data_IF_251824422918
#
_entry.id   IF_251824422918
#
_cell.length_a   1.000
_cell.length_b   1.000
_cell.length_c   1.000
_cell.angle_alpha   90.00
_cell.angle_beta   90.00
_cell.angle_gamma   90.00
#
_symmetry.space_group_name_H-M   'P 1'
#
loop_
_entity.id
_entity.type
_entity.pdbx_description
1 polymer ?
#
# COMPACT_ATOMS: atom_id res chain seq x y z
N UNK A 1 -11.74 -54.61 26.89
CA UNK A 1 -11.99 -53.54 27.24
C UNK A 1 -11.56 -52.36 26.41
N UNK A 2 -12.41 -51.53 25.34
CA UNK A 2 -11.75 -50.69 24.71
C UNK A 2 -12.73 -49.57 24.09
N UNK A 3 -13.01 -48.63 25.38
CA UNK A 3 -13.78 -48.03 24.90
C UNK A 3 -13.30 -46.52 23.70
N UNK A 4 -13.80 -46.70 22.56
CA UNK A 4 -13.53 -46.07 21.22
C UNK A 4 -14.18 -44.47 21.91
N UNK A 5 -13.05 -43.54 22.34
CA UNK A 5 -13.30 -42.12 22.24
C UNK A 5 -13.61 -41.60 21.50
N UNK A 6 -15.38 -40.92 21.45
CA UNK A 6 -15.79 -40.15 21.02
C UNK A 6 -16.06 -38.96 21.21
N UNK A 7 -15.14 -38.02 20.73
CA UNK A 7 -15.04 -36.60 21.22
C UNK A 7 -14.15 -35.88 20.65
N UNK A 8 -14.19 -34.97 19.11
CA UNK A 8 -13.91 -33.47 18.94
C UNK A 8 -13.66 -33.36 17.43
N UNK A 9 -14.82 -34.55 16.24
CA UNK A 9 -14.60 -34.13 15.28
C UNK A 9 -15.89 -32.63 14.97
N UNK A 10 -16.87 -32.81 15.86
CA UNK A 10 -17.99 -32.05 15.28
C UNK A 10 -18.07 -30.45 15.37
N UNK A 11 -17.32 -29.58 15.83
CA UNK A 11 -17.32 -28.07 15.92
C UNK A 11 -16.57 -27.83 14.41
N UNK A 12 -15.21 -28.10 14.40
CA UNK A 12 -14.62 -27.98 12.83
C UNK A 12 -15.24 -28.27 11.77
N UNK A 13 -15.83 -28.90 11.18
CA UNK A 13 -16.95 -29.47 10.03
C UNK A 13 -17.99 -28.34 10.14
N UNK A 14 -18.58 -27.30 10.63
CA UNK A 14 -19.83 -27.25 10.96
C UNK A 14 -19.16 -25.54 10.64
N UNK A 15 -17.52 -25.28 10.61
CA UNK A 15 -17.21 -23.87 9.69
C UNK A 15 -17.07 -24.21 8.93
N UNK A 16 -16.90 -25.35 7.87
CA UNK A 16 -16.54 -25.66 6.47
C UNK A 16 -17.30 -25.23 5.27
N UNK A 17 -18.54 -25.63 5.78
CA UNK A 17 -19.97 -25.39 5.10
C UNK A 17 -20.06 -24.00 4.21
N UNK A 18 -20.84 -24.43 3.04
CA UNK A 18 -20.72 -23.52 2.09
C UNK A 18 -21.73 -22.15 2.75
N UNK A 19 -22.79 -22.18 3.16
CA UNK A 19 -23.56 -21.73 4.02
C UNK A 19 -22.36 -20.88 4.75
N UNK A 20 -21.93 -21.14 5.73
CA UNK A 20 -20.68 -20.64 6.70
C UNK A 20 -19.91 -19.23 6.51
N UNK A 21 -19.26 -19.76 4.36
CA UNK A 21 -18.51 -18.86 3.84
C UNK A 21 -19.12 -17.83 3.52
N UNK A 22 -20.68 -17.95 2.54
CA UNK A 22 -21.77 -17.16 2.22
C UNK A 22 -21.94 -16.16 3.20
N UNK A 23 -22.34 -16.53 4.30
CA UNK A 23 -22.44 -15.69 5.54
C UNK A 23 -21.31 -14.61 6.43
N UNK A 24 -20.18 -15.36 6.42
CA UNK A 24 -18.86 -14.71 6.35
C UNK A 24 -18.22 -13.58 5.55
N UNK A 25 -18.53 -13.75 3.58
CA UNK A 25 -19.01 -12.85 2.87
C UNK A 25 -19.87 -11.66 3.29
N UNK A 26 -20.89 -12.22 3.55
CA UNK A 26 -22.01 -10.83 4.20
C UNK A 26 -21.49 -10.25 5.00
N UNK A 27 -21.03 -10.95 6.32
CA UNK A 27 -20.45 -10.38 7.58
C UNK A 27 -19.71 -9.53 7.19
N UNK A 28 -18.66 -9.34 6.70
CA UNK A 28 -17.45 -8.45 6.08
C UNK A 28 -18.23 -7.20 4.99
N UNK A 29 -19.00 -7.47 4.72
CA UNK A 29 -19.37 -6.34 3.74
C UNK A 29 -20.61 -5.88 4.20
N UNK A 30 -21.14 -6.13 5.13
CA UNK A 30 -21.67 -5.32 6.60
C UNK A 30 -21.31 -4.69 7.59
N UNK A 31 -20.08 -5.19 7.84
CA UNK A 31 -19.27 -4.89 9.26
C UNK A 31 -18.59 -3.52 8.34
N UNK A 32 -17.87 -3.48 7.42
CA UNK A 32 -17.12 -2.90 6.32
C UNK A 32 -18.02 -1.20 6.14
N UNK A 33 -19.35 -2.07 5.59
CA UNK A 33 -20.64 -0.42 5.67
C UNK A 33 -20.77 -0.04 7.31
N UNK A 34 -20.72 -0.74 8.71
CA UNK A 34 -21.19 0.72 9.83
C UNK A 34 -19.60 0.86 10.41
N UNK A 35 -18.30 0.11 9.82
CA UNK A 35 -16.97 1.15 9.73
C UNK A 35 -17.10 2.61 8.87
N UNK A 36 -17.32 2.19 7.79
CA UNK A 36 -17.24 3.90 6.59
C UNK A 36 -18.62 4.63 7.63
N UNK A 37 -19.99 4.33 7.65
CA UNK A 37 -20.35 5.33 8.48
C UNK A 37 -20.37 5.75 9.76
N UNK A 38 -19.51 4.82 10.74
CA UNK A 38 -19.24 5.63 11.90
C UNK A 38 -17.53 6.88 11.70
N UNK A 39 -16.76 6.42 10.77
CA UNK A 39 -15.71 7.31 10.06
C UNK A 39 -16.32 8.63 9.21
N UNK A 40 -17.48 8.08 8.53
CA UNK A 40 -18.09 9.29 8.38
C UNK A 40 -18.79 10.40 8.64
N UNK A 41 -19.42 9.91 10.34
CA UNK A 41 -19.67 10.75 10.91
C UNK A 41 -18.98 11.63 11.68
N UNK A 42 -17.67 10.69 11.93
CA UNK A 42 -16.40 11.38 12.70
C UNK A 42 -15.85 12.50 11.64
N UNK A 43 -15.84 12.39 10.38
CA UNK A 43 -15.03 13.71 9.21
C UNK A 43 -16.48 14.52 9.34
N UNK A 44 -17.88 14.59 9.73
CA UNK A 44 -18.58 15.45 9.45
C UNK A 44 -19.32 16.28 10.69
N UNK A 45 -18.39 15.42 12.00
CA UNK A 45 -18.68 16.10 13.18
C UNK A 45 -20.13 16.21 13.69
N UNK A 46 -21.07 15.43 13.62
CA UNK A 46 -22.26 15.24 13.96
C UNK A 46 -22.49 14.72 15.34
N UNK A 47 -23.47 14.88 15.87
CA UNK A 47 -23.35 14.58 17.47
C UNK A 47 -23.81 12.97 17.80
N UNK A 48 -22.98 12.39 18.60
CA UNK A 48 -22.64 11.03 18.93
C UNK A 48 -21.82 10.37 17.78
N UNK A 49 -20.95 11.01 17.20
CA UNK A 49 -19.78 10.86 16.39
C UNK A 49 -19.24 9.42 16.71
N UNK A 50 -18.60 9.55 18.08
CA UNK A 50 -17.30 8.70 18.79
C UNK A 50 -18.05 7.59 19.02
N UNK A 51 -19.21 7.49 19.55
CA UNK A 51 -20.21 6.24 19.97
C UNK A 51 -20.20 5.44 18.45
N UNK A 52 -20.81 6.22 17.38
CA UNK A 52 -20.67 5.64 16.15
C UNK A 52 -19.34 4.86 16.08
N UNK A 53 -18.65 5.48 15.68
CA UNK A 53 -17.11 5.16 15.61
C UNK A 53 -16.49 3.93 16.15
N UNK A 54 -17.02 4.10 17.72
CA UNK A 54 -16.91 2.87 18.26
C UNK A 54 -17.40 1.64 17.93
N UNK A 55 -18.61 2.01 18.04
CA UNK A 55 -19.73 0.86 17.29
C UNK A 55 -18.84 0.01 16.02
N UNK A 56 -18.46 0.81 15.32
CA UNK A 56 -18.36 0.62 13.93
C UNK A 56 -17.02 -0.22 14.20
N UNK A 57 -16.11 0.15 14.77
CA UNK A 57 -14.42 -0.51 15.22
C UNK A 57 -14.57 -1.24 15.98
N UNK A 58 -15.66 -1.67 16.91
CA UNK A 58 -15.95 -2.85 17.45
C UNK A 58 -16.79 -3.92 16.65
N UNK A 59 -17.29 -3.59 15.81
CA UNK A 59 -17.87 -4.46 14.76
C UNK A 59 -16.74 -5.38 13.98
N UNK A 60 -15.88 -4.89 13.47
CA UNK A 60 -14.74 -4.80 12.62
C UNK A 60 -13.60 -5.68 13.32
N UNK A 61 -13.75 -5.70 14.97
CA UNK A 61 -12.56 -6.18 15.50
C UNK A 61 -13.74 -7.43 15.65
N UNK A 62 -14.81 -7.67 15.99
CA UNK A 62 -15.38 -9.21 16.15
C UNK A 62 -15.36 -9.82 14.99
N UNK A 63 -15.41 -9.37 13.36
CA UNK A 63 -15.55 -9.96 12.68
C UNK A 63 -13.98 -10.61 11.94
N UNK A 64 -12.58 -9.69 12.73
CA UNK A 64 -11.79 -10.06 12.12
C UNK A 64 -10.96 -11.18 13.19
N UNK A 65 -11.65 -11.52 14.54
CA UNK A 65 -11.87 -11.89 15.38
C UNK A 65 -12.19 -13.57 14.54
N UNK A 66 -13.23 -13.37 14.19
CA UNK A 66 -13.72 -14.52 13.49
C UNK A 66 -13.08 -14.93 12.25
N UNK A 67 -12.78 -14.16 11.84
CA UNK A 67 -11.74 -14.55 10.39
C UNK A 67 -10.73 -14.90 10.90
N UNK A 68 -10.02 -15.61 11.83
CA UNK A 68 -8.78 -15.93 12.25
C UNK A 68 -8.84 -17.51 12.76
N UNK A 69 -10.22 -17.65 13.00
CA UNK A 69 -11.19 -18.88 13.13
C UNK A 69 -10.33 -20.09 11.78
N UNK A 70 -10.62 -19.29 10.22
CA UNK A 70 -10.43 -19.96 9.14
C UNK A 70 -9.01 -20.14 8.82
N UNK A 71 -8.72 -21.47 8.33
CA UNK A 71 -7.33 -21.97 7.66
C UNK A 71 -7.12 -20.88 6.95
N UNK A 72 -5.89 -20.93 6.23
CA UNK A 72 -5.15 -19.91 5.73
C UNK A 72 -5.86 -20.59 4.14
N UNK A 73 -6.12 -19.57 3.39
CA UNK A 73 -6.53 -20.15 2.01
C UNK A 73 -5.16 -20.40 1.46
N UNK A 74 -4.87 -21.94 0.93
CA UNK A 74 -3.97 -22.99 0.16
C UNK A 74 -4.19 -22.14 -1.24
N UNK A 75 -2.92 -21.39 -1.80
CA UNK A 75 -2.45 -21.04 -2.62
C UNK A 75 -3.11 -22.19 -4.24
N UNK A 76 -3.49 -21.91 -5.05
CA UNK A 76 -3.28 -22.89 -6.19
C UNK A 76 -2.25 -23.71 -6.02
N UNK A 77 -2.19 -24.63 -6.49
CA UNK A 77 -0.85 -25.53 -6.68
C UNK A 77 -0.82 -25.83 -8.55
N UNK A 78 -0.16 -24.51 -8.75
CA UNK A 78 0.32 -23.72 -10.01
C UNK A 78 0.95 -25.01 -10.65
N UNK A 79 1.39 -25.88 -10.08
CA UNK A 79 2.25 -26.78 -10.54
C UNK A 79 1.63 -28.12 -11.62
N UNK A 80 0.48 -28.00 -10.86
CA UNK A 80 -0.59 -28.50 -11.76
C UNK A 80 -0.66 -28.36 -13.26
N UNK A 81 -0.56 -27.05 -13.36
CA UNK A 81 -1.15 -26.57 -15.02
C UNK A 81 0.28 -25.73 -15.51
N UNK A 82 1.03 -25.69 -14.73
CA UNK A 82 2.58 -25.05 -15.40
C UNK A 82 3.44 -25.97 -14.94
N UNK A 83 3.74 -27.35 -15.31
CA UNK A 83 4.70 -28.34 -14.71
C UNK A 83 6.39 -27.84 -14.82
N UNK A 84 6.40 -26.70 -15.56
CA UNK A 84 7.43 -26.14 -15.99
C UNK A 84 8.07 -25.60 -14.73
N UNK A 85 7.31 -25.31 -13.59
CA UNK A 85 8.07 -24.48 -12.54
C UNK A 85 8.22 -25.44 -11.38
N UNK A 86 8.79 -26.67 -11.74
CA UNK A 86 9.35 -27.83 -10.49
C UNK A 86 10.48 -28.02 -11.06
N UNK A 87 11.24 -27.74 -9.51
CA UNK A 87 12.67 -27.77 -9.83
C UNK A 87 13.33 -29.08 -10.60
N UNK A 88 13.29 -30.14 -10.52
CA UNK A 88 13.01 -31.37 -11.26
C UNK A 88 12.77 -31.60 -13.08
N UNK A 89 12.69 -30.65 -13.79
CA UNK A 89 11.32 -30.08 -14.55
C UNK A 89 12.76 -30.89 -16.02
N UNK A 90 12.68 -32.02 -16.01
CA UNK A 90 14.23 -32.33 -17.37
C UNK A 90 12.90 -32.40 -18.33
N UNK A 91 12.85 -31.33 -19.39
CA UNK A 91 12.05 -31.54 -20.44
C UNK A 91 12.12 -32.85 -21.52
N UNK A 92 10.83 -32.92 -21.80
CA UNK A 92 10.54 -34.20 -22.82
C UNK A 92 11.33 -34.46 -23.81
N UNK A 93 12.09 -35.90 -22.92
CA UNK A 93 13.02 -36.28 -23.96
C UNK A 93 12.40 -37.26 -25.63
N UNK A 94 12.74 -37.18 -26.31
CA UNK A 94 12.14 -37.36 -27.82
C UNK A 94 12.40 -38.54 -27.94
N UNK A 95 12.11 -39.84 -26.92
CA UNK A 95 11.86 -41.52 -26.94
C UNK A 95 10.93 -42.14 -26.42
N UNK A 96 9.83 -41.30 -26.27
CA UNK A 96 8.46 -42.28 -26.10
C UNK A 96 7.54 -42.97 -27.36
N UNK A 97 8.32 -44.33 -27.96
CA UNK A 97 7.27 -44.86 -29.14
C UNK A 97 5.73 -44.59 -28.79
N UNK A 98 5.52 -44.12 -29.91
CA UNK A 98 3.67 -43.95 -30.21
C UNK A 98 3.44 -45.73 -30.54
N UNK A 99 2.99 -46.81 -30.31
CA UNK A 99 1.93 -47.50 -30.26
C UNK A 99 1.09 -47.45 -31.06
N UNK A 100 1.11 -47.39 -32.77
CA UNK A 100 -0.25 -47.98 -33.18
C UNK A 100 0.27 -49.43 -33.21
N UNK A 101 -1.13 -49.82 -32.70
CA UNK A 101 -1.64 -50.99 -33.63
C UNK A 101 -1.91 -51.18 -34.73
N UNK A 102 -1.39 -51.71 -35.43
CA UNK A 102 -2.16 -52.26 -36.90
C UNK A 102 -2.57 -53.67 -37.13
N UNK A 103 -3.40 -53.78 -37.59
CA UNK A 103 -4.66 -55.06 -37.76
C UNK A 103 -4.02 -55.79 -39.32
N UNK A 104 -4.44 -57.01 -39.57
CA UNK A 104 -3.74 -58.06 -40.50
C UNK A 104 -4.65 -57.62 -41.35
N UNK A 105 -3.55 -58.42 -42.95
CA UNK A 105 -4.31 -58.72 -44.17
C UNK A 105 -3.69 -60.10 -44.72
N UNK A 106 -3.96 -60.50 -45.30
CA UNK A 106 -4.10 -62.19 -45.64
C UNK A 106 -3.49 -62.33 -47.14
N UNK A 107 -2.71 -62.84 -47.26
CA UNK A 107 -2.31 -63.29 -48.81
C UNK A 107 -2.84 -64.22 -49.60
N UNK A 108 -3.15 -64.30 -50.90
CA UNK A 108 -3.76 -64.88 -51.78
C UNK A 108 -3.23 -65.26 -53.07
N UNK A 109 -3.08 -66.84 -53.34
CA UNK A 109 -2.15 -66.66 -54.36
C UNK A 109 -2.78 -66.81 -55.63
N UNK A 110 -2.36 -67.31 -56.72
CA UNK A 110 -2.28 -68.42 -58.42
C UNK A 110 -2.67 -67.40 -58.98
N UNK A 111 -1.58 -67.36 -60.39
CA UNK A 111 -1.92 -67.24 -61.59
C UNK A 111 -0.95 -67.03 -62.35
N UNK A 112 -0.15 -68.55 -62.98
CA UNK A 112 0.91 -68.05 -63.53
C UNK A 112 0.95 -69.89 -64.59
N UNK A 113 -0.20 -69.86 -65.11
CA UNK A 113 0.08 -71.40 -65.84
C UNK A 113 -0.33 -71.39 -67.16
N UNK A 114 -1.28 -70.29 -67.57
CA UNK A 114 -1.61 -69.99 -68.84
C UNK A 114 -1.33 -69.63 -69.70
N UNK A 115 0.42 -69.03 -69.55
CA UNK A 115 1.18 -68.22 -70.25
C UNK A 115 2.38 -68.98 -71.01
N UNK A 116 2.68 -70.30 -70.04
CA UNK A 116 3.62 -70.99 -70.30
C UNK A 116 3.28 -72.13 -71.18
N UNK A 117 1.96 -72.06 -71.48
CA UNK A 117 1.96 -72.82 -72.85
C UNK A 117 1.53 -72.28 -74.22
N UNK A 118 2.39 -71.03 -74.34
CA UNK A 118 2.14 -69.96 -75.55
C UNK A 118 3.53 -69.57 -76.00
N UNK A 119 4.30 -69.82 -75.26
CA UNK A 119 5.79 -69.75 -75.56
C UNK A 119 6.40 -70.79 -76.02
N UNK A 120 5.88 -71.83 -76.47
CA UNK A 120 6.71 -72.62 -77.18
C UNK A 120 7.41 -72.74 -78.24
N UNK A 121 6.83 -72.26 -79.39
CA UNK A 121 6.89 -71.61 -81.17
C UNK A 121 7.64 -70.96 -81.25
N UNK A 122 8.03 -70.05 -80.49
CA UNK A 122 9.19 -68.86 -81.14
C UNK A 122 9.99 -68.46 -80.27
N UNK A 123 11.24 -69.72 -81.58
CA UNK A 123 12.84 -69.01 -81.08
C UNK A 123 13.15 -67.83 -80.77
N UNK A 124 12.98 -67.50 -79.94
CA UNK A 124 13.33 -66.54 -79.15
C UNK A 124 14.96 -66.36 -78.27
N UNK A 125 15.54 -65.66 -78.81
CA UNK A 125 16.94 -65.70 -77.67
C UNK A 125 16.62 -65.37 -76.74
N UNK A 126 17.58 -66.18 -75.96
CA UNK A 126 17.29 -65.71 -74.34
C UNK A 126 17.63 -64.67 -73.78
N UNK A 127 18.45 -64.05 -75.11
CA UNK A 127 19.28 -62.79 -74.49
C UNK A 127 18.48 -61.82 -75.18
N UNK A 128 17.19 -61.69 -75.74
CA UNK A 128 16.20 -60.99 -76.11
C UNK A 128 15.20 -61.03 -75.19
N UNK A 129 14.71 -61.90 -74.62
CA UNK A 129 14.07 -61.98 -73.67
C UNK A 129 14.60 -61.22 -72.47
N UNK A 130 15.44 -61.19 -72.13
CA UNK A 130 16.49 -60.39 -71.17
C UNK A 130 16.64 -59.02 -71.19
N UNK A 131 17.11 -59.03 -72.61
CA UNK A 131 17.24 -57.52 -72.56
C UNK A 131 15.67 -56.59 -72.91
N UNK A 132 14.75 -57.63 -73.11
CA UNK A 132 14.09 -57.05 -73.26
C UNK A 132 12.90 -57.16 -71.79
N UNK A 133 12.87 -57.96 -71.07
CA UNK A 133 12.68 -58.05 -69.67
C UNK A 133 13.12 -56.81 -68.91
N UNK A 134 14.86 -56.45 -68.79
CA UNK A 134 15.56 -55.51 -68.50
C UNK A 134 14.96 -54.40 -69.26
N UNK A 135 14.85 -53.63 -70.20
CA UNK A 135 13.89 -52.50 -70.71
C UNK A 135 12.80 -52.53 -70.13
N UNK A 136 11.71 -53.07 -70.18
CA UNK A 136 10.66 -53.26 -69.33
C UNK A 136 10.26 -52.77 -68.00
N UNK A 137 11.26 -53.69 -66.89
CA UNK A 137 11.83 -53.20 -65.96
C UNK A 137 12.10 -51.78 -65.83
N UNK A 138 13.14 -51.34 -66.30
CA UNK A 138 13.73 -50.10 -66.78
C UNK A 138 12.83 -48.54 -66.98
N UNK A 139 11.87 -49.19 -67.64
CA UNK A 139 11.17 -48.45 -68.25
C UNK A 139 10.28 -48.43 -67.20
N UNK A 140 9.29 -49.47 -66.34
CA UNK A 140 8.79 -49.31 -65.45
C UNK A 140 9.53 -48.19 -64.47
N UNK A 141 10.09 -48.52 -64.08
CA UNK A 141 11.19 -48.16 -63.03
C UNK A 141 11.20 -46.49 -63.37
N UNK A 142 11.56 -46.20 -64.87
CA UNK A 142 11.31 -45.04 -64.75
C UNK A 142 10.30 -43.98 -64.67
N UNK A 143 9.28 -44.87 -64.94
CA UNK A 143 7.15 -44.40 -65.20
C UNK A 143 7.29 -43.82 -63.17
N UNK A 144 7.71 -44.94 -62.47
CA UNK A 144 7.50 -45.01 -61.66
C UNK A 144 7.90 -43.86 -60.64
N UNK A 145 9.04 -44.03 -60.80
CA UNK A 145 10.17 -42.21 -60.69
C UNK A 145 9.70 -41.02 -60.95
N UNK A 146 8.72 -41.20 -62.29
CA UNK A 146 8.02 -39.92 -62.78
C UNK A 146 7.21 -39.45 -61.83
N UNK A 147 6.37 -40.56 -61.36
CA UNK A 147 5.16 -40.61 -60.74
C UNK A 147 5.50 -40.29 -59.06
N UNK A 148 6.77 -40.60 -58.55
CA UNK A 148 7.05 -39.81 -57.27
C UNK A 148 7.43 -38.48 -57.48
N UNK A 149 8.21 -37.89 -58.77
CA UNK A 149 8.23 -36.82 -59.26
C UNK A 149 7.74 -35.69 -59.36
N UNK A 150 6.17 -36.21 -59.41
CA UNK A 150 4.88 -35.54 -59.28
C UNK A 150 4.48 -35.21 -58.28
N UNK A 151 5.19 -36.73 -57.00
CA UNK A 151 5.09 -35.69 -55.65
C UNK A 151 6.16 -34.55 -54.94
N UNK A 152 6.77 -34.17 -55.51
CA UNK A 152 7.78 -33.54 -56.01
C UNK A 152 7.39 -32.08 -55.60
N UNK A 153 6.03 -31.67 -56.26
CA UNK A 153 5.22 -30.94 -56.11
C UNK A 153 4.54 -30.65 -54.97
N UNK A 154 4.14 -31.32 -53.99
CA UNK A 154 3.58 -31.67 -52.78
C UNK A 154 4.80 -30.77 -51.39
N UNK A 155 6.12 -31.92 -51.53
CA UNK A 155 7.12 -30.89 -51.26
C UNK A 155 7.53 -29.55 -51.18
N UNK A 156 7.47 -29.36 -52.63
CA UNK A 156 7.55 -27.64 -52.37
C UNK A 156 6.30 -26.88 -52.27
N UNK A 157 5.16 -27.40 -52.36
CA UNK A 157 3.83 -26.96 -51.64
C UNK A 157 4.39 -26.86 -49.77
N UNK A 158 4.94 -27.62 -49.42
CA UNK A 158 5.23 -27.36 -48.15
C UNK A 158 5.93 -26.87 -47.90
N UNK A 159 7.44 -26.62 -48.34
CA UNK A 159 8.07 -26.02 -48.31
C UNK A 159 7.88 -24.36 -48.09
N UNK A 160 7.00 -24.14 -49.31
CA UNK A 160 6.36 -22.99 -49.51
C UNK A 160 5.37 -22.10 -48.70
N UNK A 161 4.83 -23.28 -48.03
CA UNK A 161 3.61 -23.53 -47.10
C UNK A 161 4.46 -22.94 -45.65
N UNK A 162 5.29 -23.77 -45.53
CA UNK A 162 6.75 -23.68 -43.97
C UNK A 162 7.51 -22.09 -44.03
N UNK A 163 7.88 -21.85 -45.26
CA UNK A 163 8.12 -20.55 -45.43
C UNK A 163 7.51 -19.48 -45.48
N UNK A 164 6.36 -19.30 -45.87
CA UNK A 164 5.10 -18.49 -45.43
C UNK A 164 5.17 -18.35 -44.16
N UNK A 165 4.59 -19.48 -43.77
CA UNK A 165 4.35 -19.53 -42.15
C UNK A 165 5.34 -18.65 -41.36
N UNK A 166 6.75 -19.38 -41.66
CA UNK A 166 7.78 -18.71 -40.94
C UNK A 166 8.07 -17.03 -41.35
N UNK A 167 7.60 -16.91 -42.64
CA UNK A 167 7.34 -15.64 -42.65
C UNK A 167 6.26 -14.59 -42.02
N UNK A 168 5.43 -15.39 -42.15
CA UNK A 168 4.04 -15.05 -40.82
C UNK A 168 4.27 -14.97 -39.74
N UNK A 169 5.45 -15.57 -39.12
CA UNK A 169 5.88 -15.79 -37.64
C UNK A 169 6.78 -14.17 -37.39
N UNK A 170 7.89 -13.95 -38.67
CA UNK A 170 8.74 -13.49 -38.17
C UNK A 170 7.92 -12.08 -38.36
N UNK A 171 7.14 -11.30 -39.35
CA UNK A 171 6.12 -10.33 -39.52
C UNK A 171 5.30 -9.96 -37.62
N UNK A 172 4.81 -11.41 -37.60
CA UNK A 172 4.25 -11.55 -36.17
C UNK A 172 5.33 -10.50 -34.80
N UNK A 173 6.47 -11.30 -35.09
CA UNK A 173 7.38 -10.76 -34.07
C UNK A 173 8.04 -9.96 -34.14
N UNK A 174 7.87 -9.25 -35.93
CA UNK A 174 8.24 -7.64 -36.03
C UNK A 174 6.95 -6.56 -35.60
N UNK A 175 6.02 -7.27 -35.66
CA UNK A 175 4.90 -6.44 -35.03
C UNK A 175 4.66 -6.11 -33.35
N UNK A 176 5.17 -7.48 -32.52
CA UNK A 176 5.00 -7.69 -31.27
C UNK A 176 6.33 -6.87 -30.93
N UNK A 177 7.32 -6.73 -31.59
CA UNK A 177 8.58 -5.70 -31.12
C UNK A 177 8.51 -4.22 -31.41
N UNK A 178 7.13 -3.76 -32.18
CA UNK A 178 7.06 -2.59 -32.43
C UNK A 178 6.08 -1.80 -30.96
N UNK A 179 5.27 -3.20 -30.93
CA UNK A 179 3.86 -3.01 -30.13
C UNK A 179 4.26 -3.04 -28.79
N UNK A 180 5.65 -3.76 -28.36
CA UNK A 180 6.44 -3.43 -27.16
C UNK A 180 7.04 -2.41 -26.65
N UNK A 181 7.73 -1.82 -28.08
CA UNK A 181 8.45 -0.59 -28.01
C UNK A 181 7.23 0.47 -27.82
N UNK A 182 6.24 0.57 -28.16
CA UNK A 182 5.47 1.60 -28.14
C UNK A 182 4.90 1.97 -26.68
N UNK A 183 4.48 0.60 -25.89
CA UNK A 183 4.01 0.11 -24.69
C UNK A 183 4.92 0.69 -23.57
N UNK A 184 6.65 0.52 -23.81
CA UNK A 184 7.95 1.13 -23.20
C UNK A 184 7.88 1.80 -23.40
N UNK A 185 7.96 3.02 -24.33
CA UNK A 185 7.71 4.47 -24.41
C UNK A 185 6.71 5.26 -23.65
N UNK A 186 5.68 4.64 -23.62
CA UNK A 186 4.16 5.34 -22.94
C UNK A 186 5.03 5.10 -21.47
N UNK A 187 5.48 3.70 -21.37
CA UNK A 187 5.56 3.47 -19.44
C UNK A 187 6.83 4.66 -19.39
N UNK A 188 7.98 4.64 -19.87
CA UNK A 188 8.87 5.61 -19.80
C UNK A 188 8.13 7.07 -19.36
N UNK A 189 7.42 7.19 -20.16
CA UNK A 189 6.94 8.79 -20.17
C UNK A 189 5.85 8.89 -18.99
N UNK A 190 5.15 8.04 -18.82
CA UNK A 190 4.60 7.73 -17.55
C UNK A 190 5.11 7.71 -16.41
N UNK A 191 6.30 7.48 -16.29
CA UNK A 191 7.19 6.85 -15.14
C UNK A 191 8.34 8.45 -14.86
N UNK A 192 8.59 9.32 -15.84
CA UNK A 192 8.85 10.51 -15.95
C UNK A 192 8.24 11.59 -15.44
N UNK A 193 7.03 11.55 -15.32
CA UNK A 193 5.68 12.41 -15.21
C UNK A 193 5.50 11.75 -13.43
N UNK A 194 5.87 10.62 -13.20
CA UNK A 194 5.14 10.64 -11.64
C UNK A 194 6.91 10.83 -11.06
N UNK A 195 7.63 10.55 -11.48
CA UNK A 195 9.17 11.15 -11.13
C UNK A 195 9.41 13.05 -10.83
N UNK A 196 8.63 13.73 -11.34
CA UNK A 196 8.04 15.16 -11.73
C UNK A 196 7.47 15.05 -10.41
N UNK A 197 5.91 14.75 -10.48
CA UNK A 197 5.17 14.91 -8.82
C UNK A 197 5.77 14.35 -7.78
N UNK A 198 7.12 13.32 -7.69
CA UNK A 198 7.86 13.42 -6.36
C UNK A 198 9.10 14.10 -5.93
N UNK A 199 9.22 14.56 -7.01
CA UNK A 199 9.98 15.88 -6.77
C UNK A 199 9.39 16.91 -5.97
N UNK A 200 8.14 17.54 -6.83
CA UNK A 200 7.10 18.81 -6.38
C UNK A 200 6.71 18.29 -4.94
N UNK A 201 6.84 16.83 -4.62
CA UNK A 201 5.86 16.80 -3.29
C UNK A 201 7.27 16.52 -2.60
N UNK A 202 8.38 16.31 -2.65
CA UNK A 202 9.54 15.90 -2.01
C UNK A 202 10.06 18.12 -1.27
N UNK A 203 9.87 18.62 -3.01
CA UNK A 203 10.14 20.35 -2.10
C UNK A 203 8.92 20.82 -1.04
N UNK A 204 7.49 20.24 -1.35
CA UNK A 204 6.78 20.98 -0.78
C UNK A 204 6.63 20.00 0.58
N UNK A 205 7.15 18.86 0.94
CA UNK A 205 7.86 18.26 2.78
C UNK A 205 9.07 19.21 2.73
N UNK A 206 9.86 19.72 1.95
CA UNK A 206 10.83 20.50 2.54
C UNK A 206 10.54 22.02 2.59
N UNK A 207 9.45 22.66 2.67
CA UNK A 207 9.05 23.58 2.42
C UNK A 207 8.23 23.35 4.37
N UNK A 208 7.31 22.76 4.10
CA UNK A 208 6.57 22.08 5.15
C UNK A 208 7.59 22.18 6.57
N UNK A 209 8.63 21.12 6.20
CA UNK A 209 9.32 21.11 7.40
C UNK A 209 10.46 22.44 7.87
N UNK A 210 10.26 23.62 7.04
CA UNK A 210 11.03 24.58 7.54
C UNK A 210 10.17 25.51 8.40
N UNK A 211 8.71 25.59 7.60
CA UNK A 211 7.59 26.20 8.06
C UNK A 211 7.46 25.76 9.68
N UNK A 212 7.50 24.04 10.06
CA UNK A 212 6.97 23.70 11.06
C UNK A 212 8.59 24.10 11.95
N UNK A 213 9.27 24.31 11.29
CA UNK A 213 10.45 24.41 12.21
C UNK A 213 10.85 26.39 12.70
N UNK A 214 10.45 27.52 11.56
CA UNK A 214 9.99 28.66 12.44
C UNK A 214 9.06 28.58 13.18
N UNK A 215 7.96 28.02 12.83
CA UNK A 215 6.85 27.91 13.87
C UNK A 215 6.75 27.60 15.87
N UNK A 216 7.96 26.45 15.40
CA UNK A 216 8.74 25.65 16.97
C UNK A 216 9.48 27.20 17.25
N UNK A 217 10.27 28.07 16.72
CA UNK A 217 11.08 28.69 17.01
C UNK A 217 10.29 30.22 17.82
N UNK A 218 9.18 30.42 16.95
CA UNK A 218 8.29 31.31 17.48
C UNK A 218 7.62 31.35 18.93
N UNK A 219 6.97 29.71 18.33
CA UNK A 219 6.61 28.94 20.17
C UNK A 219 7.99 29.09 21.13
N UNK A 220 8.88 28.89 20.71
CA UNK A 220 10.04 28.86 21.89
C UNK A 220 10.27 30.36 22.73
N UNK A 221 10.50 31.78 21.61
CA UNK A 221 10.39 32.86 21.82
C UNK A 221 9.03 33.32 22.43
N UNK A 222 7.77 33.08 22.22
CA UNK A 222 6.70 32.85 22.84
C UNK A 222 6.72 32.30 24.46
N UNK A 223 6.57 31.17 24.56
CA UNK A 223 7.11 30.63 26.03
C UNK A 223 8.20 31.80 26.80
N UNK A 224 8.87 31.72 26.35
CA UNK A 224 10.00 32.65 27.18
C UNK A 224 9.75 34.31 27.20
N UNK A 225 8.80 34.60 26.54
CA UNK A 225 8.28 36.11 26.99
C UNK A 225 7.07 35.62 27.89
N UNK A 226 5.79 34.50 28.03
CA UNK A 226 4.66 33.97 28.81
C UNK A 226 5.97 33.77 29.90
N UNK A 227 6.67 33.46 30.24
CA UNK A 227 8.03 32.86 31.36
C UNK A 227 8.21 34.47 32.48
N UNK A 228 9.07 35.13 31.39
CA UNK A 228 9.09 36.95 31.99
C UNK A 228 7.66 37.46 32.63
N UNK A 229 7.03 36.78 31.84
CA UNK A 229 5.93 37.59 32.30
C UNK A 229 5.03 37.21 33.93
N UNK A 230 4.93 35.87 33.75
CA UNK A 230 4.49 35.00 35.14
C UNK A 230 5.29 35.06 35.92
N UNK A 231 6.78 35.87 35.80
CA UNK A 231 7.85 36.46 37.00
C UNK A 231 7.34 37.53 37.11
N UNK A 232 7.05 38.70 36.30
CA UNK A 232 6.40 40.29 36.84
C UNK A 232 5.42 39.98 37.60
N UNK A 233 4.42 39.10 37.14
CA UNK A 233 2.84 39.12 37.82
C UNK A 233 3.43 38.39 39.15
N UNK A 234 4.08 37.24 39.25
CA UNK A 234 4.76 37.15 40.52
C UNK A 234 4.71 37.65 41.32
N UNK A 235 6.00 38.34 41.06
CA UNK A 235 6.56 40.06 41.68
C UNK A 235 5.87 40.79 42.00
N UNK A 236 5.26 41.22 41.36
CA UNK A 236 3.71 42.36 41.49
C UNK A 236 3.32 41.68 42.36
N UNK A 237 2.61 40.54 42.66
CA UNK A 237 1.72 39.98 43.65
C UNK A 237 2.51 39.82 45.04
N UNK A 238 3.92 39.75 45.07
CA UNK A 238 4.44 39.77 46.58
C UNK A 238 4.42 41.20 47.14
N UNK A 239 4.84 41.86 46.00
CA UNK A 239 4.86 43.31 46.37
C UNK A 239 3.65 44.09 47.29
N UNK A 240 2.27 43.69 46.14
CA UNK A 240 0.76 44.29 46.68
C UNK A 240 0.49 43.57 48.01
N UNK A 241 0.84 42.06 47.93
CA UNK A 241 1.15 41.42 49.64
C UNK A 241 2.03 42.77 50.67
N UNK A 242 2.44 42.23 50.71
CA UNK A 242 3.18 43.47 51.28
C UNK A 242 2.77 44.92 51.20
N UNK A 243 2.13 45.56 50.46
CA UNK A 243 1.60 46.72 50.65
C UNK A 243 0.36 46.36 51.39
N UNK A 244 -0.42 45.50 51.17
CA UNK A 244 -1.52 45.39 51.96
C UNK A 244 -1.52 45.15 53.52
N UNK A 245 -0.15 44.56 53.55
CA UNK A 245 0.05 43.93 55.29
C UNK A 245 0.65 45.63 55.71
N UNK A 246 0.91 46.16 54.88
CA UNK A 246 1.83 47.66 55.50
C UNK A 246 0.21 48.46 55.75
N UNK A 247 -0.49 48.32 55.00
CA UNK A 247 -1.88 48.84 55.54
C UNK A 247 -2.33 48.69 56.24
N UNK A 248 -2.45 47.71 56.44
CA UNK A 248 -3.22 46.53 58.13
C UNK A 248 -2.61 47.47 58.81
N UNK A 249 -1.03 47.54 59.34
CA UNK A 249 0.01 48.15 60.25
C UNK A 249 -0.69 49.25 60.74
N UNK A 250 -0.80 50.63 59.70
CA UNK A 250 -0.96 51.74 59.47
C UNK A 250 -2.45 52.02 59.82
N UNK A 251 -3.33 51.37 60.02
CA UNK A 251 -4.69 51.31 59.66
C UNK A 251 -5.12 51.02 61.25
N UNK A 252 -4.06 50.27 62.39
CA UNK A 252 -4.31 49.74 63.50
C UNK A 252 -3.71 50.76 63.92
N UNK A 253 -2.28 51.37 63.48
CA UNK A 253 -1.75 52.50 63.80
C UNK A 253 -2.57 53.89 63.77
N UNK A 254 -3.13 54.15 62.99
CA UNK A 254 -4.21 55.10 63.01
C UNK A 254 -5.05 54.78 64.22
N UNK A 255 -5.89 53.90 64.60
CA UNK A 255 -6.96 53.77 65.22
C UNK A 255 -6.20 53.10 67.08
N UNK A 256 -5.09 53.36 67.15
CA UNK A 256 -3.98 53.78 68.07
C UNK A 256 -4.12 54.99 68.47
N UNK A 257 -3.95 55.61 67.77
CA UNK A 257 -3.77 57.21 68.10
C UNK A 257 -5.23 57.73 68.08
N UNK A 258 -5.91 57.74 67.72
CA UNK A 258 -6.97 57.74 67.55
C UNK A 258 -7.95 57.99 68.82
N UNK A 259 -7.49 56.18 69.26
CA UNK A 259 -8.40 56.14 71.34
C UNK A 259 -7.24 57.10 71.64
N UNK A 260 -5.95 57.03 71.64
CA UNK A 260 -5.23 58.00 72.50
C UNK A 260 -5.68 59.30 72.36
N UNK A 261 -6.39 60.10 71.27
CA UNK A 261 -6.96 61.54 71.17
C UNK A 261 -7.68 61.36 71.59
N UNK A 262 -8.67 60.82 71.21
CA UNK A 262 -10.15 60.54 72.06
C UNK A 262 -9.97 60.48 73.62
N UNK A 263 -8.68 59.98 74.12
CA UNK A 263 -8.92 60.30 75.94
C UNK A 263 -8.36 61.63 76.19
N UNK A 264 -7.59 62.48 75.07
CA UNK A 264 -7.20 63.43 75.42
C UNK A 264 -7.94 64.94 74.66
N UNK A 265 -8.83 64.73 74.12
CA UNK A 265 -9.11 65.77 73.41
C UNK A 265 -10.64 65.78 73.31
N UNK A 266 -11.52 66.18 73.97
CA UNK A 266 -13.23 66.20 74.15
C UNK A 266 -13.62 66.15 72.68
N UNK A 267 -14.47 65.48 72.61
CA UNK A 267 -15.96 65.21 71.34
C UNK A 267 -15.89 66.23 70.57
N UNK A 268 -15.41 65.48 69.10
CA UNK A 268 -16.03 66.51 68.12
C UNK A 268 -16.78 65.32 67.29
N UNK A 269 -17.44 65.43 66.79
CA UNK A 269 -18.85 64.48 66.11
C UNK A 269 -18.27 64.35 64.46
N UNK A 270 -18.20 65.72 64.09
CA UNK A 270 -17.61 65.50 62.57
C UNK A 270 -16.42 64.80 61.97
N UNK A 271 -15.49 64.69 62.67
CA UNK A 271 -13.95 63.77 62.89
C UNK A 271 -14.47 62.75 63.25
N UNK A 272 -15.88 61.77 64.06
CA UNK A 272 -15.74 61.03 63.84
C UNK A 272 -16.53 60.61 62.91
N UNK A 273 -17.28 60.93 62.08
CA UNK A 273 -17.92 60.72 60.50
C UNK A 273 -16.67 60.34 59.58
N UNK A 274 -15.47 61.68 59.47
CA UNK A 274 -14.77 61.30 58.54
C UNK A 274 -14.16 60.08 58.59
N UNK A 275 -13.77 59.71 60.29
CA UNK A 275 -13.13 58.30 60.52
C UNK A 275 -13.82 57.03 60.05
N UNK A 276 -14.70 57.05 60.08
CA UNK A 276 -15.74 56.06 59.54
C UNK A 276 -15.65 55.84 58.23
N UNK A 277 -15.51 56.66 57.44
CA UNK A 277 -15.87 57.14 55.98
C UNK A 277 -14.17 56.23 55.39
N UNK A 278 -13.19 56.88 56.56
CA UNK A 278 -11.80 56.36 55.64
C UNK A 278 -11.88 55.04 56.03
N UNK A 279 -12.42 54.61 57.69
CA UNK A 279 -12.63 53.00 57.70
C UNK A 279 -12.93 52.69 57.13
N UNK A 280 -14.08 52.50 56.38
CA UNK A 280 -14.82 52.07 55.34
C UNK A 280 -13.56 52.02 53.72
N UNK A 281 -13.56 53.32 53.10
CA UNK A 281 -12.50 53.29 52.10
C UNK A 281 -11.38 52.28 52.48
N UNK A 282 -10.72 52.42 53.56
CA UNK A 282 -9.95 50.80 53.67
C UNK A 282 -10.10 49.84 53.44
N UNK A 283 -11.01 49.53 53.98
CA UNK A 283 -11.43 48.21 54.22
C UNK A 283 -12.02 48.06 52.69
N UNK A 284 -12.47 48.82 51.49
CA UNK A 284 -12.88 48.93 50.12
C UNK A 284 -11.82 48.36 49.14
N UNK A 285 -11.07 48.97 49.95
CA UNK A 285 -9.38 48.96 49.23
C UNK A 285 -8.94 47.90 49.45
N UNK A 286 -9.03 47.52 50.62
CA UNK A 286 -7.82 46.25 51.08
C UNK A 286 -8.44 45.21 50.30
N UNK A 287 -9.98 44.73 50.20
CA UNK A 287 -10.85 43.70 49.31
C UNK A 287 -10.43 43.98 48.28
N UNK A 288 -10.10 45.30 47.57
CA UNK A 288 -9.48 45.13 45.88
C UNK A 288 -8.30 44.57 45.34
N UNK A 289 -7.29 45.03 46.00
CA UNK A 289 -5.87 44.48 46.60
C UNK A 289 -6.44 43.01 46.53
N UNK A 290 -6.65 42.05 47.13
CA UNK A 290 -7.00 40.94 47.49
C UNK A 290 -7.69 40.02 46.45
N UNK A 291 -8.38 40.94 46.24
CA UNK A 291 -8.59 40.36 44.80
C UNK A 291 -7.69 40.75 43.54
N UNK A 292 -7.41 41.57 43.56
CA UNK A 292 -6.33 41.65 42.76
C UNK A 292 -5.34 40.76 42.97
N UNK A 293 -4.59 39.77 44.06
CA UNK A 293 -3.74 39.10 44.40
C UNK A 293 -4.47 37.65 43.88
N UNK A 294 -5.56 37.25 43.97
CA UNK A 294 -6.01 36.02 43.88
C UNK A 294 -6.24 36.01 41.97
N UNK A 295 -6.75 37.06 41.30
CA UNK A 295 -6.97 37.26 40.19
C UNK A 295 -4.63 37.25 39.15
N UNK A 296 -4.06 37.66 40.16
CA UNK A 296 -2.80 37.30 39.68
C UNK A 296 -2.65 36.29 39.53
N UNK A 297 -2.59 35.58 41.08
CA UNK A 297 -2.48 33.94 41.47
C UNK A 297 -3.00 32.99 40.06
N UNK A 298 -4.59 33.53 39.96
CA UNK A 298 -5.19 32.69 38.47
C UNK A 298 -4.03 33.06 37.27
N UNK A 299 -4.02 34.00 37.11
CA UNK A 299 -3.39 34.34 35.62
C UNK A 299 -2.20 33.63 35.87
N UNK A 300 -1.36 33.57 36.78
CA UNK A 300 -0.22 32.74 37.42
C UNK A 300 -0.40 31.30 36.74
N UNK A 301 -1.38 30.82 37.14
CA UNK A 301 -1.95 29.14 36.88
C UNK A 301 -2.65 28.76 35.67
N UNK A 302 -2.93 29.87 35.04
CA UNK A 302 -3.26 29.53 33.36
C UNK A 302 -1.96 29.80 32.70
N UNK A 303 -0.73 30.69 33.15
CA UNK A 303 -0.02 30.66 31.98
C UNK A 303 0.98 29.76 31.93
N UNK A 304 1.07 29.04 33.34
CA UNK A 304 1.71 27.38 33.65
C UNK A 304 1.15 26.85 32.96
N UNK A 305 -0.04 26.41 32.99
CA UNK A 305 -1.11 25.21 31.81
C UNK A 305 -0.82 25.62 30.58
N UNK A 306 -0.99 27.06 30.19
CA UNK A 306 -0.59 27.38 28.82
C UNK A 306 0.92 26.74 28.31
N UNK A 307 2.22 27.54 29.01
CA UNK A 307 3.27 26.60 28.92
C UNK A 307 3.51 25.28 28.74
N UNK A 308 2.68 24.73 29.49
CA UNK A 308 2.46 22.81 29.63
C UNK A 308 1.99 23.21 28.30
N UNK A 309 1.32 23.29 28.11
CA UNK A 309 0.37 22.74 26.58
C UNK A 309 1.35 23.03 25.31
N UNK A 310 2.13 24.46 25.13
CA UNK A 310 3.01 24.93 24.51
C UNK A 310 4.10 24.03 24.49
N UNK A 311 4.30 23.35 25.20
CA UNK A 311 5.67 22.75 25.21
C UNK A 311 5.03 21.05 24.72
N UNK A 312 4.04 20.82 24.95
CA UNK A 312 3.49 19.17 24.36
C UNK A 312 2.82 20.01 22.73
N UNK A 313 2.76 21.24 22.76
CA UNK A 313 2.37 21.60 21.21
C UNK A 313 4.26 21.22 20.28
N UNK A 314 5.17 21.99 20.99
CA UNK A 314 6.42 22.58 20.18
C UNK A 314 7.16 20.74 20.25
N UNK A 315 6.98 19.83 20.86
CA UNK A 315 7.08 18.18 21.15
C UNK A 315 6.59 17.74 19.75
N UNK A 316 5.05 18.07 19.71
CA UNK A 316 4.46 17.01 18.61
C UNK A 316 4.90 18.34 17.37
N UNK A 317 5.49 19.38 17.37
CA UNK A 317 5.65 20.18 15.89
C UNK A 317 7.40 19.87 15.71
N UNK A 318 8.22 19.39 16.61
CA UNK A 318 9.02 18.97 16.29
C UNK A 318 9.33 17.41 15.82
N UNK A 319 8.51 16.21 16.37
CA UNK A 319 8.45 15.10 15.87
C UNK A 319 7.62 15.28 14.39
N UNK A 320 6.36 15.78 14.05
CA UNK A 320 5.86 16.48 12.67
C UNK A 320 7.15 17.20 11.98
N UNK A 321 8.26 17.76 11.96
CA UNK A 321 9.40 18.26 11.23
C UNK A 321 9.75 16.87 11.41
N UNK A 322 10.40 16.00 11.79
CA UNK A 322 11.20 15.02 12.16
C UNK A 322 10.30 14.30 11.17
N UNK A 323 9.14 13.68 11.05
CA UNK A 323 8.69 12.54 10.17
C UNK A 323 8.73 13.07 8.62
N UNK A 324 8.55 14.50 8.45
CA UNK A 324 8.41 15.12 7.46
C UNK A 324 9.84 15.60 6.61
N UNK A 325 10.79 15.53 7.75
CA UNK A 325 12.22 14.91 7.06
C UNK A 325 12.60 13.79 6.27
N UNK A 326 12.06 12.57 7.44
CA UNK A 326 11.80 10.99 6.53
C UNK A 326 11.37 10.30 5.64
N UNK A 327 10.38 11.50 5.32
CA UNK A 327 9.53 11.48 4.23
C UNK A 327 10.16 11.89 3.12
N UNK A 328 10.32 13.27 2.89
CA UNK A 328 11.21 13.73 2.00
C UNK A 328 12.56 12.69 1.55
N UNK A 329 13.25 12.23 2.63
CA UNK A 329 14.38 11.25 2.14
C UNK A 329 14.07 10.17 1.67
N UNK A 330 12.90 9.49 1.63
CA UNK A 330 11.98 8.52 1.52
C UNK A 330 11.80 8.84 -0.11
N UNK A 331 11.37 10.30 -0.25
CA UNK A 331 10.89 10.52 -1.95
C UNK A 331 12.07 10.72 -2.76
N UNK A 332 12.95 11.58 -2.38
CA UNK A 332 14.76 11.35 -2.68
C UNK A 332 14.72 10.29 -3.46
N UNK A 333 14.99 9.00 -2.12
CA UNK A 333 15.66 7.70 -2.27
C UNK A 333 14.43 6.97 -3.78
N UNK A 334 13.39 7.35 -3.93
CA UNK A 334 12.32 6.67 -4.93
C UNK A 334 13.00 7.39 -6.32
N UNK A 335 12.85 8.40 -5.90
CA UNK A 335 12.84 9.43 -7.23
C UNK A 335 14.43 8.92 -7.43
N UNK A 336 15.53 8.55 -6.91
CA UNK A 336 16.81 7.52 -7.21
C UNK A 336 16.28 6.53 -8.27
N UNK A 337 15.60 5.96 -7.46
CA UNK A 337 15.33 4.29 -8.17
C UNK A 337 14.55 4.27 -9.23
N UNK A 338 13.16 5.70 -9.44
CA UNK A 338 12.73 5.21 -10.48
C UNK A 338 14.22 5.68 -11.54
N UNK A 339 14.79 6.98 -11.39
CA UNK A 339 16.02 7.33 -12.51
C UNK A 339 16.45 6.19 -12.69
N UNK A 340 17.30 5.62 -12.02
CA UNK A 340 18.13 3.99 -12.25
C UNK A 340 17.33 3.19 -13.17
N UNK A 341 15.99 2.59 -12.45
CA UNK A 341 15.18 2.19 -13.19
C UNK A 341 14.74 2.68 -14.81
N UNK A 342 14.46 3.68 -15.02
CA UNK A 342 14.48 4.42 -16.40
C UNK A 342 15.80 4.36 -17.22
N UNK A 343 16.94 4.60 -16.45
CA UNK A 343 18.24 4.54 -17.30
C UNK A 343 18.04 2.43 -17.92
N UNK A 344 18.02 1.95 -17.37
CA UNK A 344 17.92 0.41 -17.35
C UNK A 344 16.79 0.27 -18.67
N UNK A 345 15.57 0.91 -18.21
CA UNK A 345 14.84 0.93 -19.49
C UNK A 345 14.84 1.21 -21.10
N UNK A 346 16.13 2.60 -20.55
CA UNK A 346 16.11 3.43 -21.76
C UNK A 346 17.47 3.03 -22.54
N UNK A 347 18.07 2.69 -21.77
CA UNK A 347 19.67 1.50 -22.35
C UNK A 347 18.76 -0.04 -23.00
N UNK A 348 18.27 -0.63 -22.20
CA UNK A 348 17.82 -1.69 -23.00
C UNK A 348 16.52 -1.16 -24.27
N UNK A 349 15.83 -0.19 -24.36
CA UNK A 349 15.06 0.18 -25.20
C UNK A 349 16.14 0.94 -26.77
N UNK A 350 17.33 1.54 -25.81
CA UNK A 350 18.14 2.03 -27.00
C UNK A 350 19.29 0.37 -27.80
N UNK A 351 19.64 -0.40 -27.07
CA UNK A 351 19.83 -1.96 -27.46
C UNK A 351 19.07 -2.73 -28.34
N UNK A 352 17.67 -2.42 -28.01
CA UNK A 352 16.40 -2.85 -29.18
C UNK A 352 16.82 -2.22 -30.06
N UNK A 353 17.14 -0.76 -30.46
CA UNK A 353 16.31 -0.18 -31.71
C UNK A 353 17.83 0.07 -32.56
N UNK A 354 19.17 -0.74 -32.05
CA UNK A 354 20.27 -0.63 -33.27
C UNK A 354 20.11 -1.97 -33.84
N UNK A 355 20.10 -1.15 -35.52
CA UNK A 355 19.49 -1.89 -36.71
C UNK A 355 21.03 -3.07 -36.80
#
# INVERSE_FOLDING_TARGET
>A
MTTKVKSKESFSEKLETPFFRRFMSVAYGLGASVVILGALFKINHYAGANEMLLMGMMTEAIIFALSALQKPHVEPDWSKVYPELIEDYHGIKPDTPFERKSASVRTGSNQMTQLDLMLKDVKLDDSVIHSLGTGLTKLSESASKLNDLSNASIATNDFVANMKTASQSVSTLAKTYRDTSNALDNELKATNELTQQVQEVSHAASGLKNSYQEAARTLREDIRASEDLSLVIKTTSESVSKLSDSYYMSAEGISRTIEELRKSAGNSDAFNEQLATLSEKLASLNKIYELQLVNSERQVEASKRMQQTLDKFLSNLEESSNKTDQYQREMEMLTKRMASLNSVYGNMLSAMNIK
#
